data_IF_659232736120
#
_entry.id   IF_659232736120
#
_cell.length_a   1.000
_cell.length_b   1.000
_cell.length_c   1.000
_cell.angle_alpha   90.00
_cell.angle_beta   90.00
_cell.angle_gamma   90.00
#
_symmetry.space_group_name_H-M   'P 1'
#
loop_
_entity.id
_entity.type
_entity.pdbx_description
1 polymer ?
#
# COMPACT_ATOMS: atom_id res chain seq x y z
N UNK A 1 -43.75 -74.25 -13.64
CA UNK A 1 -42.83 -73.38 -12.76
C UNK A 1 -41.97 -72.68 -13.70
N UNK A 2 -41.57 -72.80 -14.83
CA UNK A 2 -40.65 -72.32 -15.75
C UNK A 2 -41.22 -71.08 -16.90
N UNK A 3 -42.86 -70.68 -17.25
CA UNK A 3 -42.52 -70.03 -17.87
C UNK A 3 -43.55 -68.79 -17.09
N UNK A 4 -44.03 -68.62 -16.24
CA UNK A 4 -44.48 -67.16 -15.33
C UNK A 4 -43.28 -66.62 -14.74
N UNK A 5 -42.20 -67.10 -14.47
CA UNK A 5 -41.44 -66.63 -14.38
C UNK A 5 -40.62 -65.73 -15.77
N UNK A 6 -40.64 -66.54 -16.67
CA UNK A 6 -40.22 -65.54 -17.78
C UNK A 6 -41.22 -63.89 -18.36
N UNK A 7 -42.68 -64.39 -17.96
CA UNK A 7 -43.22 -63.56 -18.04
C UNK A 7 -43.17 -62.38 -17.70
N UNK A 8 -42.68 -62.50 -15.94
CA UNK A 8 -42.56 -61.31 -15.12
C UNK A 8 -41.25 -60.64 -15.34
N UNK A 9 -40.24 -61.52 -16.11
CA UNK A 9 -39.03 -60.78 -16.28
C UNK A 9 -39.22 -59.95 -17.22
N UNK A 10 -40.06 -60.16 -18.21
CA UNK A 10 -40.39 -59.28 -19.66
C UNK A 10 -40.98 -57.89 -19.48
N UNK A 11 -41.95 -58.31 -18.36
CA UNK A 11 -43.00 -56.67 -17.93
C UNK A 11 -42.03 -56.21 -16.68
N UNK A 12 -40.68 -56.43 -16.21
CA UNK A 12 -40.31 -55.83 -15.24
C UNK A 12 -38.79 -55.09 -16.57
N UNK A 13 -38.59 -55.51 -17.54
CA UNK A 13 -38.06 -54.97 -18.82
C UNK A 13 -38.28 -53.68 -19.69
N UNK A 14 -39.89 -53.85 -19.47
CA UNK A 14 -40.63 -52.42 -20.93
C UNK A 14 -41.03 -51.82 -19.82
N UNK A 15 -40.83 -52.04 -18.18
CA UNK A 15 -40.66 -50.54 -17.47
C UNK A 15 -39.35 -49.93 -17.32
N UNK A 16 -38.28 -50.57 -17.54
CA UNK A 16 -37.08 -49.50 -17.52
C UNK A 16 -36.89 -49.20 -18.72
N UNK A 17 -37.24 -48.94 -19.92
CA UNK A 17 -36.72 -48.82 -21.42
C UNK A 17 -37.75 -47.75 -21.93
N UNK A 18 -39.02 -47.12 -21.31
CA UNK A 18 -39.49 -45.89 -21.66
C UNK A 18 -38.87 -44.31 -20.68
N UNK A 19 -37.92 -43.96 -21.40
CA UNK A 19 -36.96 -42.97 -21.26
C UNK A 19 -38.13 -41.20 -21.03
N UNK A 20 -37.40 -40.15 -21.49
CA UNK A 20 -36.70 -39.75 -20.29
C UNK A 20 -37.04 -38.07 -20.18
N UNK A 21 -36.58 -36.83 -19.60
CA UNK A 21 -36.31 -35.60 -19.30
C UNK A 21 -37.78 -35.12 -18.41
N UNK A 22 -37.53 -34.75 -17.40
CA UNK A 22 -37.83 -33.84 -16.48
C UNK A 22 -36.15 -33.18 -15.27
N UNK A 23 -35.62 -33.45 -15.48
CA UNK A 23 -34.55 -32.06 -14.97
C UNK A 23 -34.02 -31.05 -15.57
N UNK A 24 -35.38 -30.03 -15.58
CA UNK A 24 -35.31 -28.88 -15.84
C UNK A 24 -35.26 -28.22 -14.71
N UNK A 25 -33.95 -27.01 -14.18
CA UNK A 25 -33.96 -26.20 -13.48
C UNK A 25 -34.19 -26.24 -12.28
N UNK A 26 -34.19 -25.95 -11.11
CA UNK A 26 -34.53 -24.93 -9.84
C UNK A 26 -32.32 -25.02 -9.12
N UNK A 27 -32.20 -23.73 -9.99
CA UNK A 27 -31.32 -23.28 -9.15
C UNK A 27 -31.54 -22.52 -7.62
N UNK A 28 -32.11 -22.99 -6.62
CA UNK A 28 -32.17 -22.15 -5.83
C UNK A 28 -31.13 -21.70 -5.07
N UNK A 29 -30.75 -20.37 -4.87
CA UNK A 29 -29.88 -19.90 -3.99
C UNK A 29 -30.08 -19.66 -2.88
N UNK A 30 -29.71 -21.20 -1.92
CA UNK A 30 -30.33 -21.26 -0.05
C UNK A 30 -28.50 -21.56 0.09
N UNK A 31 -27.82 -20.12 0.89
CA UNK A 31 -26.92 -20.21 1.33
C UNK A 31 -26.61 -21.29 2.35
N UNK A 32 -25.58 -22.53 1.96
CA UNK A 32 -24.90 -23.68 2.35
C UNK A 32 -24.35 -22.83 3.86
N UNK A 33 -25.28 -23.03 4.62
CA UNK A 33 -24.69 -23.02 6.29
C UNK A 33 -24.19 -24.27 6.51
N UNK A 34 -22.95 -23.97 6.45
CA UNK A 34 -21.96 -24.95 6.72
C UNK A 34 -21.86 -24.70 8.24
N UNK A 35 -22.22 -25.91 8.92
CA UNK A 35 -22.30 -26.67 10.32
C UNK A 35 -20.70 -26.72 10.88
N UNK A 36 -20.03 -25.66 11.14
CA UNK A 36 -18.57 -25.62 11.71
C UNK A 36 -18.74 -26.79 12.81
N UNK A 37 -17.33 -27.38 12.87
CA UNK A 37 -17.05 -28.61 13.57
C UNK A 37 -16.92 -27.99 15.21
N UNK A 38 -17.35 -28.50 16.59
CA UNK A 38 -16.78 -27.71 17.30
C UNK A 38 -15.43 -27.04 17.96
N UNK A 39 -14.78 -28.02 17.41
CA UNK A 39 -13.19 -27.30 17.23
C UNK A 39 -13.47 -25.80 16.48
N UNK A 40 -14.15 -25.72 15.29
CA UNK A 40 -13.66 -24.31 14.93
C UNK A 40 -14.82 -23.21 16.04
N UNK A 41 -15.35 -23.48 16.76
CA UNK A 41 -16.00 -23.44 17.54
C UNK A 41 -15.87 -22.76 18.89
N UNK A 42 -14.60 -23.64 19.53
CA UNK A 42 -13.64 -23.24 20.30
C UNK A 42 -13.15 -22.08 20.42
N UNK A 43 -12.14 -21.71 18.98
CA UNK A 43 -11.59 -21.25 18.45
C UNK A 43 -11.83 -19.85 18.45
N UNK A 44 -13.16 -19.53 17.68
CA UNK A 44 -14.06 -18.00 17.32
C UNK A 44 -14.49 -17.76 18.81
N UNK A 45 -14.86 -18.39 19.64
CA UNK A 45 -15.17 -17.98 20.61
C UNK A 45 -14.34 -16.96 21.89
N UNK A 46 -13.00 -17.23 21.47
CA UNK A 46 -11.41 -16.79 22.09
C UNK A 46 -11.16 -15.25 21.40
N UNK A 47 -11.69 -14.93 20.29
CA UNK A 47 -11.57 -13.63 19.57
C UNK A 47 -12.67 -12.49 20.22
N UNK A 48 -12.70 -11.89 21.09
CA UNK A 48 -13.30 -10.97 21.81
C UNK A 48 -13.18 -9.96 20.76
N UNK A 49 -14.37 -9.33 20.56
CA UNK A 49 -15.24 -7.71 19.80
C UNK A 49 -14.88 -8.41 18.11
N UNK A 50 -14.49 -9.31 17.61
CA UNK A 50 -14.40 -9.94 16.24
C UNK A 50 -15.21 -10.78 15.87
N UNK A 51 -16.40 -10.58 15.15
CA UNK A 51 -17.09 -11.63 14.55
C UNK A 51 -16.59 -12.30 13.49
N UNK A 52 -17.05 -13.75 13.11
CA UNK A 52 -16.41 -14.89 12.06
C UNK A 52 -17.04 -14.49 10.96
N UNK A 53 -17.88 -13.37 10.35
CA UNK A 53 -18.46 -13.06 9.22
C UNK A 53 -17.46 -11.92 9.25
N UNK A 54 -17.49 -10.88 10.22
CA UNK A 54 -16.19 -9.70 9.85
C UNK A 54 -14.66 -10.39 9.78
N UNK A 55 -13.88 -11.42 10.05
CA UNK A 55 -12.91 -12.24 10.07
C UNK A 55 -12.85 -12.36 8.38
N UNK A 56 -13.95 -13.33 8.17
CA UNK A 56 -14.27 -13.83 6.69
C UNK A 56 -14.18 -12.38 5.92
N UNK A 57 -14.10 -11.22 6.03
CA UNK A 57 -14.87 -10.24 4.99
C UNK A 57 -13.49 -9.61 5.02
N UNK A 58 -12.40 -9.64 5.90
CA UNK A 58 -11.45 -9.03 5.87
C UNK A 58 -10.21 -9.69 5.33
N UNK A 59 -10.26 -11.37 5.05
CA UNK A 59 -9.23 -12.37 4.87
C UNK A 59 -9.66 -12.65 3.33
N UNK A 60 -9.27 -11.55 2.91
CA UNK A 60 -8.83 -11.04 1.52
C UNK A 60 -8.26 -12.36 0.82
N UNK A 61 -8.63 -12.97 0.14
CA UNK A 61 -7.55 -13.92 -0.65
C UNK A 61 -6.94 -13.49 -1.70
N UNK A 62 -5.62 -13.52 -1.19
CA UNK A 62 -4.26 -12.98 -1.91
C UNK A 62 -4.83 -13.11 -3.64
N UNK A 63 -4.69 -11.76 -4.42
CA UNK A 63 -4.56 -12.20 -5.66
C UNK A 63 -3.49 -12.61 -6.40
N UNK A 64 -3.76 -13.82 -7.06
CA UNK A 64 -3.11 -14.98 -7.07
C UNK A 64 -2.01 -14.51 -7.73
N UNK A 65 -0.48 -14.99 -7.89
CA UNK A 65 0.51 -14.09 -8.63
C UNK A 65 0.95 -14.53 -10.19
N UNK A 66 -0.37 -15.10 -10.53
CA UNK A 66 -0.91 -15.16 -12.12
C UNK A 66 -1.72 -13.92 -12.28
N UNK A 67 -2.31 -13.09 -11.50
CA UNK A 67 -3.25 -12.05 -12.09
C UNK A 67 -1.93 -11.01 -12.08
N UNK A 68 -0.84 -10.53 -11.15
CA UNK A 68 -0.10 -10.11 -10.78
C UNK A 68 0.79 -9.43 -12.12
N UNK A 69 0.54 -8.47 -13.06
CA UNK A 69 1.99 -8.24 -13.65
C UNK A 69 2.97 -7.30 -13.11
N UNK A 70 3.35 -7.11 -12.38
CA UNK A 70 4.49 -6.05 -11.94
C UNK A 70 4.06 -6.41 -9.99
N UNK A 71 5.24 -6.51 -9.19
CA UNK A 71 5.01 -6.27 -8.01
C UNK A 71 6.26 -6.06 -7.29
N UNK A 72 6.33 -5.04 -6.26
CA UNK A 72 7.68 -4.46 -5.67
C UNK A 72 7.19 -4.64 -4.18
N UNK A 73 7.91 -4.71 -3.13
CA UNK A 73 8.14 -4.50 -1.93
C UNK A 73 9.08 -4.10 -1.23
N UNK A 74 8.77 -3.12 -0.51
CA UNK A 74 9.18 -1.63 0.18
C UNK A 74 9.31 -1.36 1.50
N UNK A 75 10.26 -1.53 2.11
CA UNK A 75 10.04 -0.96 3.68
C UNK A 75 10.46 0.33 3.88
N UNK A 76 9.03 0.83 4.81
CA UNK A 76 8.95 2.33 5.36
C UNK A 76 9.17 2.49 6.80
N UNK A 77 9.65 3.55 7.07
CA UNK A 77 9.50 3.90 8.61
C UNK A 77 8.81 5.56 8.54
N UNK A 78 7.46 4.57 9.55
CA UNK A 78 6.80 5.93 9.83
C UNK A 78 7.73 6.55 10.60
N UNK A 79 7.56 8.21 10.97
CA UNK A 79 7.50 9.02 12.15
C UNK A 79 6.73 9.58 12.42
N UNK A 80 6.76 9.47 13.74
CA UNK A 80 5.04 9.69 14.63
C UNK A 80 5.52 11.51 14.57
N UNK A 81 6.74 11.82 14.93
CA UNK A 81 6.53 13.24 15.15
C UNK A 81 6.48 14.16 13.60
N UNK A 82 5.39 13.49 12.78
CA UNK A 82 5.05 14.30 11.33
C UNK A 82 3.97 14.44 11.53
N UNK A 83 3.50 15.59 11.16
CA UNK A 83 1.51 15.70 11.59
C UNK A 83 0.88 14.13 10.29
N UNK A 84 0.89 14.19 9.30
CA UNK A 84 0.53 12.61 8.75
C UNK A 84 0.61 11.83 9.28
N UNK A 85 1.31 10.99 10.05
CA UNK A 85 1.32 10.11 11.46
C UNK A 85 0.67 10.66 12.38
N UNK A 86 0.10 11.24 12.56
CA UNK A 86 0.15 11.57 13.96
C UNK A 86 -1.37 11.24 14.82
N UNK A 87 -2.09 11.22 13.41
CA UNK A 87 -3.04 9.81 14.14
C UNK A 87 -3.04 8.46 14.38
N UNK A 88 -1.73 8.02 14.21
CA UNK A 88 -1.19 6.38 14.94
C UNK A 88 -0.42 6.49 16.82
N UNK A 89 -0.29 7.96 16.68
CA UNK A 89 0.34 8.37 18.09
C UNK A 89 -0.79 8.42 19.16
N UNK A 90 -1.51 9.68 18.73
CA UNK A 90 -2.92 10.18 19.75
C UNK A 90 -4.30 9.18 19.61
N UNK A 91 -4.65 9.17 21.08
CA UNK A 91 -4.20 9.71 21.85
C UNK A 91 -2.86 8.69 22.74
N UNK A 92 -2.31 10.14 23.78
CA UNK A 92 -0.90 9.63 24.27
C UNK A 92 -1.45 8.68 25.35
N UNK A 93 -2.34 9.35 25.95
CA UNK A 93 -3.28 8.60 27.20
C UNK A 93 -4.22 7.69 26.83
N UNK A 94 -4.53 6.80 27.63
CA UNK A 94 -5.69 5.86 27.80
C UNK A 94 -7.13 6.77 27.32
N UNK A 95 -7.49 6.66 26.85
CA UNK A 95 -9.18 7.41 26.84
C UNK A 95 -10.11 5.98 26.38
N UNK A 96 -11.14 6.20 27.02
CA UNK A 96 -12.63 5.11 27.23
C UNK A 96 -12.85 4.92 25.86
N UNK A 97 -12.39 4.08 24.91
CA UNK A 97 -12.99 3.95 23.59
C UNK A 97 -12.16 4.21 22.31
N UNK A 98 -11.15 5.15 22.58
CA UNK A 98 -9.82 5.89 21.70
C UNK A 98 -8.18 5.05 22.22
N UNK A 99 -7.82 3.72 21.67
CA UNK A 99 -6.51 4.05 21.91
C UNK A 99 -5.46 4.25 20.65
N UNK A 100 -4.46 4.23 20.73
CA UNK A 100 -3.26 4.49 19.60
C UNK A 100 -3.43 3.25 19.48
N UNK A 101 -2.53 3.25 17.90
CA UNK A 101 -2.17 1.82 17.20
C UNK A 101 -1.09 0.90 17.95
N UNK A 102 -0.35 1.46 18.72
CA UNK A 102 0.49 0.41 19.35
C UNK A 102 0.11 -0.49 20.58
N UNK A 103 -0.95 0.50 21.41
CA UNK A 103 -1.81 -0.19 22.58
C UNK A 103 -2.73 -1.48 22.08
N UNK A 104 -3.26 -1.05 20.85
CA UNK A 104 -4.14 -1.91 20.60
C UNK A 104 -3.29 -2.96 20.10
N UNK A 105 -2.61 -3.03 19.10
CA UNK A 105 -1.88 -3.92 18.94
C UNK A 105 -0.94 -4.63 20.36
N UNK A 106 -0.77 -3.84 20.69
CA UNK A 106 0.00 -4.39 22.31
C UNK A 106 -1.06 -5.36 22.88
N UNK A 107 -2.42 -5.26 22.88
CA UNK A 107 -3.50 -5.53 23.77
C UNK A 107 -3.40 -6.84 23.48
N UNK A 108 -3.74 -7.25 22.21
CA UNK A 108 -4.24 -7.87 21.15
C UNK A 108 -2.93 -9.24 20.97
N UNK A 109 -1.82 -8.93 21.10
CA UNK A 109 -1.21 -9.29 21.39
C UNK A 109 -0.50 -10.39 22.42
N UNK A 110 -0.87 -9.68 23.47
CA UNK A 110 -0.98 -9.89 25.13
C UNK A 110 -1.91 -10.55 25.16
N UNK A 111 -4.01 -10.75 25.11
CA UNK A 111 -4.42 -11.33 24.61
C UNK A 111 -4.22 -12.97 23.91
N UNK A 112 -3.42 -12.93 23.33
CA UNK A 112 -2.82 -13.96 22.26
C UNK A 112 -3.94 -13.87 21.44
N UNK A 113 -4.75 -12.82 20.78
CA UNK A 113 -5.70 -12.74 19.76
C UNK A 113 -4.61 -12.47 18.39
N UNK A 114 -4.00 -11.93 18.26
CA UNK A 114 -2.92 -11.94 17.23
C UNK A 114 -1.21 -12.16 17.31
N UNK A 115 -0.78 -12.91 16.50
CA UNK A 115 0.24 -13.42 16.80
C UNK A 115 1.76 -12.39 16.11
N UNK A 116 2.54 -12.26 17.11
CA UNK A 116 4.06 -11.73 16.83
C UNK A 116 4.83 -12.21 16.17
N UNK A 117 5.90 -11.68 15.01
CA UNK A 117 6.53 -12.47 14.51
C UNK A 117 7.87 -11.46 14.85
N UNK A 118 9.04 -12.36 14.79
CA UNK A 118 10.42 -12.01 15.42
C UNK A 118 11.27 -10.68 14.21
N UNK A 119 11.28 -9.68 15.12
CA UNK A 119 12.15 -8.52 13.84
C UNK A 119 13.97 -9.42 13.85
N UNK A 120 13.96 -9.34 12.54
CA UNK A 120 15.05 -9.89 11.85
C UNK A 120 16.14 -9.01 11.37
N UNK A 121 16.98 -8.76 11.35
CA UNK A 121 18.36 -8.12 10.54
C UNK A 121 17.78 -8.74 9.02
N UNK A 122 18.07 -9.41 8.76
CA UNK A 122 18.13 -10.59 7.66
C UNK A 122 16.58 -10.42 6.74
N UNK A 123 16.11 -11.44 6.60
CA UNK A 123 14.20 -11.88 5.65
C UNK A 123 13.52 -11.69 7.13
N UNK A 124 12.66 -11.12 6.73
CA UNK A 124 11.19 -11.37 7.77
C UNK A 124 10.35 -12.57 7.12
N UNK A 125 10.01 -13.76 7.74
CA UNK A 125 9.89 -14.75 8.12
C UNK A 125 8.64 -14.65 9.07
N UNK A 126 7.38 -15.04 8.33
CA UNK A 126 5.83 -14.47 8.91
C UNK A 126 5.65 -16.34 8.96
N UNK A 127 6.64 -16.88 9.46
CA UNK A 127 6.02 -18.89 9.79
C UNK A 127 6.15 -19.06 11.33
N UNK A 128 5.59 -20.05 11.76
CA UNK A 128 5.38 -20.19 13.29
C UNK A 128 6.81 -20.70 14.07
N UNK A 129 7.71 -21.43 13.38
CA UNK A 129 9.20 -20.98 14.26
C UNK A 129 9.69 -19.35 14.35
N UNK A 130 9.42 -18.73 13.71
CA UNK A 130 9.81 -17.15 14.24
C UNK A 130 8.96 -16.29 14.56
N UNK A 131 7.34 -17.05 15.26
CA UNK A 131 6.85 -16.30 16.41
C UNK A 131 7.38 -16.18 17.56
N UNK A 132 7.09 -15.05 17.75
CA UNK A 132 7.69 -14.33 19.21
C UNK A 132 7.25 -14.82 20.43
N UNK A 133 7.64 -15.69 21.58
CA UNK A 133 7.32 -15.58 22.82
C UNK A 133 6.80 -14.15 23.36
N UNK A 134 5.49 -14.18 23.64
CA UNK A 134 4.92 -13.04 24.25
C UNK A 134 5.75 -12.84 25.46
N UNK A 135 6.15 -13.71 26.27
CA UNK A 135 6.52 -13.42 27.86
C UNK A 135 7.80 -12.82 27.59
N UNK A 136 8.62 -13.75 27.07
CA UNK A 136 10.18 -12.97 26.65
C UNK A 136 10.32 -11.50 26.16
N UNK A 137 9.25 -11.36 25.00
CA UNK A 137 8.96 -10.06 24.85
C UNK A 137 8.72 -9.10 25.29
N UNK A 138 8.04 -9.45 26.28
CA UNK A 138 7.99 -8.16 27.51
C UNK A 138 8.89 -7.85 28.49
N UNK A 139 9.61 -8.94 28.94
CA UNK A 139 11.21 -9.10 29.75
C UNK A 139 11.88 -8.50 28.73
N UNK A 140 12.14 -8.55 27.89
CA UNK A 140 13.41 -7.80 26.72
C UNK A 140 13.05 -6.24 26.74
N UNK A 141 11.92 -6.28 26.47
CA UNK A 141 11.15 -4.83 26.22
C UNK A 141 10.77 -3.74 28.05
N UNK A 142 10.99 -4.51 29.01
CA UNK A 142 10.75 -4.26 30.33
C UNK A 142 9.42 -3.63 30.49
N UNK A 143 8.13 -4.33 30.10
CA UNK A 143 6.99 -4.06 29.57
C UNK A 143 6.58 -4.98 30.57
N UNK A 144 5.67 -4.50 32.10
CA UNK A 144 4.96 -5.18 33.45
C UNK A 144 3.71 -5.49 32.64
N UNK A 145 3.31 -6.98 33.43
CA UNK A 145 2.48 -8.16 32.97
C UNK A 145 2.30 -8.77 33.44
N UNK A 146 0.41 -8.86 33.63
CA UNK A 146 -0.08 -10.10 34.01
C UNK A 146 -0.81 -10.75 33.93
N UNK A 147 -0.57 -12.85 34.22
CA UNK A 147 -1.43 -13.31 33.79
C UNK A 147 -3.01 -12.87 33.61
N UNK A 148 -3.55 -13.36 32.40
CA UNK A 148 -5.04 -13.04 32.07
C UNK A 148 -5.71 -14.31 32.41
N UNK A 149 -7.14 -13.86 32.98
CA UNK A 149 -7.85 -14.64 33.26
C UNK A 149 -8.29 -15.99 32.39
N UNK A 150 -7.90 -17.10 32.19
CA UNK A 150 -8.48 -18.50 31.98
C UNK A 150 -6.63 -18.42 30.35
N UNK A 151 -5.65 -17.67 31.30
CA UNK A 151 -4.05 -18.01 30.81
C UNK A 151 -4.17 -19.66 30.72
N UNK A 152 -3.52 -20.59 30.11
CA UNK A 152 -3.18 -22.13 30.10
C UNK A 152 -2.06 -22.03 29.83
N UNK A 153 -0.89 -22.92 30.32
CA UNK A 153 0.58 -23.33 29.73
C UNK A 153 0.85 -23.67 28.45
N UNK A 154 -0.47 -23.83 27.84
CA UNK A 154 -0.86 -24.55 26.19
C UNK A 154 -0.85 -22.85 25.33
N UNK A 155 -1.66 -22.13 26.02
CA UNK A 155 -1.79 -20.67 25.56
C UNK A 155 -1.69 -19.51 26.29
N UNK A 156 -0.55 -19.20 26.59
CA UNK A 156 -0.07 -18.01 27.69
C UNK A 156 -0.95 -17.36 27.36
N UNK A 157 -1.92 -15.79 28.03
CA UNK A 157 -2.45 -14.99 27.75
C UNK A 157 -2.30 -14.18 28.95
N UNK A 158 -1.96 -13.44 28.71
CA UNK A 158 -0.88 -11.68 29.33
C UNK A 158 -1.93 -10.38 29.35
N UNK A 159 -2.45 -10.11 30.37
CA UNK A 159 -2.98 -8.57 30.92
C UNK A 159 -1.96 -7.40 31.54
N UNK A 160 -2.40 -6.51 30.54
CA UNK A 160 -1.40 -5.40 30.80
C UNK A 160 -1.65 -4.17 31.46
N UNK A 161 -1.37 -3.46 32.42
CA UNK A 161 -2.35 -1.71 32.65
C UNK A 161 -2.13 -1.13 31.68
N UNK A 162 -2.83 -0.35 31.58
CA UNK A 162 -2.66 0.52 30.59
C UNK A 162 -1.82 2.07 31.01
N UNK A 163 -1.16 1.97 32.23
CA UNK A 163 -0.13 2.70 33.19
C UNK A 163 1.21 2.05 32.50
N UNK A 164 1.31 0.56 32.22
CA UNK A 164 2.20 -0.13 31.96
C UNK A 164 2.57 -0.12 30.70
N UNK A 165 2.26 0.72 29.69
CA UNK A 165 1.80 0.23 28.15
C UNK A 165 3.28 1.67 28.01
N UNK A 166 4.31 1.27 27.36
CA UNK A 166 5.19 2.42 27.12
C UNK A 166 4.77 3.09 25.54
N UNK A 167 3.83 3.83 25.39
CA UNK A 167 3.13 4.49 24.50
C UNK A 167 4.01 5.61 24.06
N UNK A 168 4.37 6.35 25.03
CA UNK A 168 5.75 7.72 24.97
C UNK A 168 6.55 7.00 24.65
N UNK A 169 7.42 5.82 24.09
CA UNK A 169 8.48 5.55 23.58
C UNK A 169 8.41 5.40 22.08
N UNK A 170 7.16 4.88 21.92
CA UNK A 170 7.00 4.38 20.64
C UNK A 170 6.72 5.71 19.78
N UNK A 171 7.44 5.58 18.80
CA UNK A 171 8.34 7.11 18.05
C UNK A 171 8.10 6.69 16.81
N UNK A 172 8.10 5.52 15.86
CA UNK A 172 7.98 5.33 14.86
C UNK A 172 7.51 3.89 14.75
N UNK A 173 6.83 3.75 13.50
CA UNK A 173 6.62 2.41 12.83
C UNK A 173 7.85 2.00 11.73
N UNK A 174 7.91 0.63 11.79
CA UNK A 174 8.14 0.01 10.70
C UNK A 174 7.48 -1.07 9.85
N UNK A 175 7.00 -0.38 8.36
CA UNK A 175 6.02 -0.96 7.55
C UNK A 175 6.67 -1.61 6.23
N UNK A 176 5.77 -3.02 6.20
CA UNK A 176 6.26 -3.55 4.71
C UNK A 176 5.06 -3.25 3.88
N UNK A 177 5.50 -2.81 2.68
CA UNK A 177 4.68 -2.30 1.78
C UNK A 177 4.59 -3.40 0.02
N UNK A 178 3.31 -4.06 -0.48
CA UNK A 178 3.49 -4.59 -1.25
C UNK A 178 2.95 -3.45 -2.38
N UNK A 179 3.73 -2.98 -3.20
CA UNK A 179 3.11 -2.53 -4.94
C UNK A 179 2.81 -3.55 -5.54
N UNK A 180 1.67 -3.39 -5.92
CA UNK A 180 0.69 -4.98 -6.84
C UNK A 180 0.54 -3.75 -8.12
N UNK A 181 0.59 -4.47 -9.01
CA UNK A 181 -0.27 -4.12 -10.44
C UNK A 181 -0.98 -5.02 -11.13
N UNK A 182 -2.37 -5.06 -10.88
CA UNK A 182 -3.34 -6.05 -10.96
C UNK A 182 -3.67 -6.08 -12.74
N UNK A 183 -3.34 -7.17 -13.50
CA UNK A 183 -3.68 -7.27 -14.81
C UNK A 183 -5.18 -7.03 -15.13
N UNK A 184 -6.36 -7.13 -13.87
CA UNK A 184 -7.59 -7.54 -14.22
C UNK A 184 -8.10 -5.81 -13.97
N UNK A 185 -8.14 -5.56 -13.10
CA UNK A 185 -8.69 -3.92 -12.68
C UNK A 185 -7.42 -3.40 -13.49
N UNK A 186 -6.18 -3.12 -13.88
CA UNK A 186 -5.42 -2.09 -14.58
C UNK A 186 -5.15 -1.23 -13.54
N UNK A 187 -4.68 -1.86 -12.12
CA UNK A 187 -4.59 -0.20 -11.20
C UNK A 187 -3.29 -0.65 -10.30
N UNK A 188 -2.71 0.00 -10.44
CA UNK A 188 -1.60 -0.02 -8.91
C UNK A 188 -2.54 0.04 -7.79
N UNK A 189 -2.12 -1.01 -6.51
CA UNK A 189 -2.65 -1.15 -5.47
C UNK A 189 -1.10 -1.25 -4.64
N UNK A 190 -1.33 -0.06 -3.32
CA UNK A 190 -0.28 -0.64 -2.16
C UNK A 190 -1.10 -1.43 -1.39
N UNK A 191 -0.30 -2.24 -0.73
CA UNK A 191 -1.00 -3.64 0.45
C UNK A 191 0.00 -3.40 1.19
N UNK A 192 -0.55 -3.41 2.68
CA UNK A 192 0.15 -3.45 3.58
C UNK A 192 0.36 -4.90 4.18
N UNK A 193 1.60 -5.14 4.13
CA UNK A 193 2.06 -7.06 4.65
C UNK A 193 1.94 -7.41 5.96
N UNK A 194 2.96 -5.89 6.57
CA UNK A 194 3.23 -6.13 8.17
C UNK A 194 3.26 -4.98 8.61
N UNK A 195 3.12 -4.72 9.81
CA UNK A 195 3.67 -3.38 10.64
C UNK A 195 4.59 -3.69 11.91
N UNK A 196 5.58 -3.00 12.38
CA UNK A 196 6.26 -3.37 13.84
C UNK A 196 6.59 -2.25 13.96
N UNK A 197 6.42 -1.64 15.56
CA UNK A 197 6.51 -0.85 16.46
C UNK A 197 7.56 -0.92 16.57
N UNK A 198 8.36 0.88 16.84
CA UNK A 198 9.54 1.06 17.15
C UNK A 198 9.92 1.98 18.80
N UNK A 199 10.77 1.01 19.35
CA UNK A 199 11.44 1.85 20.51
C UNK A 199 11.70 2.90 20.21
N UNK A 200 12.19 3.78 21.04
CA UNK A 200 13.24 5.38 20.69
C UNK A 200 13.38 5.19 22.94
N UNK A 201 14.36 4.53 22.71
CA UNK A 201 15.16 4.92 24.08
C UNK A 201 16.25 5.64 23.89
N UNK A 202 16.45 7.25 24.35
CA UNK A 202 17.22 7.96 24.87
C UNK A 202 18.40 7.33 25.40
N UNK A 203 19.72 7.07 25.55
CA UNK A 203 20.53 6.86 26.81
C UNK A 203 20.78 7.68 27.58
N UNK A 204 21.12 7.45 28.35
CA UNK A 204 21.48 8.41 29.45
C UNK A 204 21.77 9.92 29.15
N UNK A 205 23.00 9.56 28.24
CA UNK A 205 24.00 10.69 28.00
C UNK A 205 23.36 11.86 27.06
N UNK A 206 22.14 11.81 26.53
CA UNK A 206 21.70 12.59 26.00
C UNK A 206 22.41 12.51 24.05
N UNK A 207 22.26 11.06 23.93
CA UNK A 207 22.36 10.81 22.85
C UNK A 207 21.41 10.86 21.78
N UNK A 208 21.75 10.26 20.69
CA UNK A 208 20.17 10.48 19.40
C UNK A 208 19.40 8.72 20.14
N UNK A 209 18.53 8.90 20.05
CA UNK A 209 17.54 8.05 20.76
C UNK A 209 18.08 6.42 20.01
N UNK A 210 17.83 5.02 20.47
CA UNK A 210 18.51 3.67 20.02
C UNK A 210 17.17 3.39 19.49
N UNK A 211 16.76 2.97 18.30
CA UNK A 211 15.68 2.56 18.06
C UNK A 211 15.56 1.29 18.08
N UNK A 212 14.83 0.53 18.62
CA UNK A 212 14.54 -0.74 19.29
C UNK A 212 13.03 -1.29 18.44
N UNK A 213 13.53 -1.85 17.30
CA UNK A 213 11.92 -2.74 17.12
C UNK A 213 11.82 -3.95 17.69
N UNK A 214 10.68 -3.93 17.67
CA UNK A 214 9.71 -4.92 18.76
C UNK A 214 9.31 -6.23 18.07
N UNK A 215 8.68 -6.67 17.09
CA UNK A 215 7.86 -7.54 16.13
C UNK A 215 7.29 -6.92 15.42
N UNK A 216 7.49 -8.04 14.40
CA UNK A 216 5.86 -7.92 13.41
C UNK A 216 4.77 -8.17 13.55
N UNK A 217 3.85 -7.60 12.84
CA UNK A 217 2.31 -7.80 12.87
C UNK A 217 2.09 -7.96 11.28
N UNK A 218 1.19 -9.32 11.44
CA UNK A 218 0.71 -9.35 9.95
C UNK A 218 -0.89 -8.24 9.78
N UNK A 219 -0.65 -7.73 8.72
CA UNK A 219 -1.83 -6.33 8.86
C UNK A 219 -2.67 -7.39 8.40
N UNK A 220 -3.41 -8.16 8.08
CA UNK A 220 -4.22 -8.94 7.39
C UNK A 220 -4.85 -9.49 8.58
N UNK A 221 -4.36 -9.81 9.72
CA UNK A 221 -4.67 -10.41 11.13
C UNK A 221 -5.51 -9.06 11.87
N UNK A 222 -4.94 -8.01 11.85
CA UNK A 222 -5.17 -6.62 12.20
C UNK A 222 -6.25 -6.18 11.61
N UNK A 223 -6.44 -6.08 10.13
CA UNK A 223 -7.72 -5.58 9.70
C UNK A 223 -8.93 -5.62 10.50
N UNK A 224 -9.54 -6.64 11.09
CA UNK A 224 -10.84 -6.24 11.62
C UNK A 224 -10.63 -5.68 12.87
N UNK A 225 -9.37 -5.57 13.63
CA UNK A 225 -9.70 -4.59 14.97
C UNK A 225 -9.30 -3.20 14.36
N UNK A 226 -8.69 -2.77 13.33
CA UNK A 226 -8.05 -1.84 13.07
C UNK A 226 -9.72 -1.05 12.25
N UNK A 227 -10.52 -1.17 11.35
CA UNK A 227 -11.79 -1.18 11.02
C UNK A 227 -12.87 -0.65 11.78
N UNK A 228 -12.61 -1.39 12.90
CA UNK A 228 -13.71 -1.06 13.85
C UNK A 228 -13.28 0.61 14.59
N UNK A 229 -12.30 1.11 14.77
CA UNK A 229 -11.81 2.02 15.21
C UNK A 229 -11.40 3.16 14.88
N UNK A 230 -12.19 4.65 14.96
CA UNK A 230 -12.37 5.76 14.13
C UNK A 230 -11.52 6.71 14.23
N UNK A 231 -10.49 7.28 13.83
CA UNK A 231 -9.26 8.17 13.85
C UNK A 231 -9.78 9.34 13.16
N UNK A 232 -9.37 10.29 13.51
CA UNK A 232 -9.45 11.70 12.77
C UNK A 232 -7.63 11.81 12.26
N UNK A 233 -8.27 12.30 10.82
CA UNK A 233 -6.82 12.60 10.33
C UNK A 233 -6.17 14.02 9.62
N UNK A 234 -6.94 14.60 10.27
CA UNK A 234 -7.05 16.29 10.04
C UNK A 234 -7.39 17.09 10.86
N UNK A 235 -6.39 18.28 11.24
CA UNK A 235 -7.06 19.08 12.12
C UNK A 235 -7.69 19.87 12.19
N UNK A 236 -7.74 20.50 10.53
CA UNK A 236 -8.68 21.14 10.21
C UNK A 236 -10.29 20.71 10.00
N UNK A 237 -10.33 19.14 10.16
CA UNK A 237 -11.37 18.55 9.91
C UNK A 237 -11.33 17.04 11.19
N UNK A 238 -11.79 17.42 12.35
CA UNK A 238 -11.87 16.97 13.70
C UNK A 238 -13.09 15.79 13.31
N UNK A 239 -13.69 14.97 12.10
CA UNK A 239 -14.49 13.99 12.35
C UNK A 239 -13.96 13.13 12.20
N UNK A 240 -14.31 12.01 12.88
CA UNK A 240 -13.63 10.70 12.62
C UNK A 240 -14.50 10.11 11.76
N UNK A 241 -14.39 10.40 10.35
CA UNK A 241 -14.53 9.32 9.47
C UNK A 241 -13.65 8.39 8.69
N UNK A 242 -12.70 8.70 9.09
CA UNK A 242 -11.69 7.28 8.62
C UNK A 242 -11.68 6.43 9.66
N UNK A 243 -11.34 5.64 9.57
CA UNK A 243 -10.53 4.01 10.36
C UNK A 243 -9.01 4.14 10.40
N UNK A 244 -8.65 3.24 11.02
CA UNK A 244 -7.18 3.06 11.30
C UNK A 244 -6.81 2.32 10.10
N UNK A 245 -7.59 1.27 9.63
CA UNK A 245 -7.88 0.41 8.36
C UNK A 245 -8.12 1.11 7.00
N UNK A 246 -8.70 2.44 6.41
CA UNK A 246 -8.97 3.23 5.86
C UNK A 246 -7.66 4.24 5.77
N UNK A 247 -6.85 4.60 6.51
CA UNK A 247 -5.61 5.43 6.74
C UNK A 247 -4.76 4.43 5.86
N UNK A 248 -4.16 3.39 6.11
CA UNK A 248 -3.47 2.27 5.59
C UNK A 248 -3.97 2.00 4.08
N UNK A 249 -5.14 1.95 3.87
CA UNK A 249 -5.52 1.43 2.67
C UNK A 249 -5.79 2.78 1.37
N UNK A 250 -6.03 3.86 1.92
CA UNK A 250 -5.85 4.87 1.26
C UNK A 250 -4.40 5.53 1.23
N UNK A 251 -3.07 5.83 1.94
CA UNK A 251 -1.71 5.51 1.79
C UNK A 251 -1.85 7.00 1.98
N UNK A 252 -2.69 7.68 3.70
CA UNK A 252 -2.27 8.41 4.08
C UNK A 252 -1.22 8.98 4.97
N UNK A 253 -0.58 7.87 5.10
CA UNK A 253 0.50 7.89 6.12
C UNK A 253 1.85 8.24 5.13
N UNK A 254 2.92 9.34 6.12
CA UNK A 254 4.54 9.53 5.30
C UNK A 254 5.45 8.86 5.84
N UNK A 255 5.93 8.53 4.93
CA UNK A 255 7.45 7.25 4.99
C UNK A 255 8.73 7.28 4.64
N UNK A 256 9.56 7.26 5.13
CA UNK A 256 10.70 7.01 4.78
C UNK A 256 11.20 5.99 3.90
N UNK A 257 11.31 5.49 3.22
CA UNK A 257 12.12 3.93 1.95
C UNK A 257 13.41 3.44 3.08
N UNK A 258 13.84 2.79 4.26
CA UNK A 258 15.21 2.70 4.36
C UNK A 258 15.59 1.28 4.13
N UNK A 259 14.34 -0.03 3.45
CA UNK A 259 15.25 -1.00 2.99
C UNK A 259 13.91 -1.24 1.67
N UNK A 260 14.37 -2.01 0.62
CA UNK A 260 13.71 -2.22 -0.47
C UNK A 260 13.99 -4.01 -0.24
N UNK A 261 13.32 -4.86 -1.21
CA UNK A 261 13.09 -6.45 -1.57
C UNK A 261 14.40 -6.41 -2.53
N UNK A 262 14.66 -6.47 -2.05
CA UNK A 262 16.39 -6.84 -2.82
C UNK A 262 17.52 -8.41 -2.69
N UNK A 263 17.94 -8.50 -4.12
CA UNK A 263 18.73 -10.14 -4.07
C UNK A 263 20.28 -10.15 -2.94
N UNK A 264 20.41 -8.93 -2.29
CA UNK A 264 21.62 -8.61 -1.19
C UNK A 264 21.01 -8.52 0.32
N UNK A 265 19.03 -8.88 0.23
CA UNK A 265 19.35 -8.13 1.30
C UNK A 265 19.68 -7.71 2.36
N UNK A 266 20.28 -6.18 1.58
CA UNK A 266 20.67 -5.05 1.99
C UNK A 266 19.78 -3.74 2.38
N UNK A 267 19.96 -2.66 3.60
CA UNK A 267 19.06 -1.86 3.55
C UNK A 267 19.73 -0.55 2.54
N UNK A 268 19.29 0.39 2.46
CA UNK A 268 19.25 1.32 1.72
C UNK A 268 20.74 2.18 2.06
N UNK A 269 20.80 2.40 3.52
CA UNK A 269 22.26 3.11 3.89
C UNK A 269 23.42 2.12 3.95
N UNK A 270 22.99 0.57 3.73
CA UNK A 270 24.38 -0.09 3.88
C UNK A 270 24.63 -0.28 1.90
N UNK A 271 23.75 0.26 1.21
CA UNK A 271 24.16 0.57 -0.45
C UNK A 271 24.91 2.15 -0.83
N UNK A 272 23.81 2.63 0.15
CA UNK A 272 24.76 4.04 -0.32
C UNK A 272 25.00 4.85 0.92
N UNK A 273 26.60 5.02 1.02
CA UNK A 273 26.58 5.55 2.42
C UNK A 273 27.03 7.02 2.61
N UNK A 274 26.85 7.73 1.37
CA UNK A 274 26.61 8.78 1.58
C UNK A 274 25.25 9.51 1.69
N UNK A 275 24.72 10.26 2.54
CA UNK A 275 23.46 10.55 3.09
C UNK A 275 22.99 11.36 2.35
N UNK A 276 23.19 11.54 0.86
CA UNK A 276 22.62 12.43 -0.23
C UNK A 276 22.55 11.37 -1.36
N UNK A 277 23.19 10.56 -1.52
CA UNK A 277 23.33 9.61 -2.30
C UNK A 277 22.10 8.56 -2.05
N UNK A 278 22.09 8.13 -0.42
CA UNK A 278 20.70 7.82 -0.06
C UNK A 278 19.41 8.55 -0.02
N UNK A 279 19.34 9.83 0.05
CA UNK A 279 18.51 10.72 -0.36
C UNK A 279 17.75 10.57 -2.10
N UNK A 280 18.96 10.73 -2.88
CA UNK A 280 18.51 10.65 -4.21
C UNK A 280 18.09 9.17 -3.90
N UNK A 281 18.67 8.07 -3.80
CA UNK A 281 18.34 6.48 -4.01
C UNK A 281 16.40 6.44 -3.82
N UNK A 282 16.48 7.15 -2.49
CA UNK A 282 15.12 7.00 -1.94
C UNK A 282 13.90 7.81 -2.80
N UNK A 283 13.99 8.78 -3.22
CA UNK A 283 13.59 9.65 -4.37
C UNK A 283 13.09 8.87 -5.67
N UNK A 284 14.32 8.12 -5.53
CA UNK A 284 14.40 8.12 -7.23
C UNK A 284 13.52 6.50 -7.52
N UNK A 285 13.41 5.67 -5.88
CA UNK A 285 12.52 5.05 -6.08
C UNK A 285 11.45 5.08 -5.61
N UNK A 286 10.87 6.70 -5.06
CA UNK A 286 9.63 6.84 -4.71
C UNK A 286 9.33 7.39 -6.52
N UNK A 287 9.81 8.08 -6.90
CA UNK A 287 9.39 8.36 -8.07
C UNK A 287 9.16 7.37 -8.80
N UNK A 288 9.97 6.67 -8.90
CA UNK A 288 9.79 5.30 -10.24
C UNK A 288 8.22 4.49 -9.68
N UNK A 289 8.00 4.15 -8.47
CA UNK A 289 7.00 3.85 -8.23
C UNK A 289 5.52 4.55 -8.48
N UNK A 290 5.63 5.89 -7.99
CA UNK A 290 4.28 6.92 -8.70
C UNK A 290 4.21 6.96 -10.43
N UNK A 291 5.12 7.43 -10.70
CA UNK A 291 5.19 6.83 -12.37
C UNK A 291 5.30 5.69 -12.94
N UNK A 292 4.91 4.84 -12.23
CA UNK A 292 4.93 3.17 -13.00
C UNK A 292 3.98 3.12 -13.75
N UNK A 293 2.87 3.48 -12.97
CA UNK A 293 1.25 3.83 -13.89
C UNK A 293 1.22 4.32 -15.54
N UNK A 294 1.41 5.97 -15.05
CA UNK A 294 1.80 6.86 -16.26
C UNK A 294 2.48 6.41 -17.50
N UNK A 295 3.79 5.46 -16.95
CA UNK A 295 4.66 5.05 -18.11
C UNK A 295 4.15 3.44 -18.85
N UNK A 296 2.88 2.91 -18.40
CA UNK A 296 2.19 1.67 -19.56
C UNK A 296 0.90 1.95 -20.04
N UNK A 297 0.81 3.66 -19.94
CA UNK A 297 -0.13 4.34 -21.04
C UNK A 297 0.85 4.76 -22.19
N UNK A 298 -0.13 5.17 -23.10
CA UNK A 298 0.19 5.99 -24.12
C UNK A 298 -0.02 7.22 -24.01
N UNK A 299 1.09 8.56 -23.76
CA UNK A 299 0.68 9.34 -23.55
C UNK A 299 -0.43 10.67 -24.40
N UNK A 300 -1.17 10.97 -24.07
CA UNK A 300 -2.48 11.72 -24.99
C UNK A 300 -1.90 12.17 -25.73
N UNK A 301 -2.46 12.68 -26.94
CA UNK A 301 -2.34 13.47 -27.75
C UNK A 301 -1.58 15.18 -27.56
N UNK A 302 -1.84 15.47 -26.45
CA UNK A 302 -2.13 17.55 -26.03
C UNK A 302 -0.98 16.58 -24.78
N UNK A 303 -0.90 15.87 -23.90
CA UNK A 303 0.88 15.27 -23.77
C UNK A 303 2.04 15.13 -24.91
N UNK A 304 1.76 14.59 -25.55
CA UNK A 304 2.61 14.74 -26.62
C UNK A 304 3.15 15.98 -27.57
N UNK A 305 2.08 16.86 -27.76
CA UNK A 305 2.24 18.41 -28.10
C UNK A 305 3.02 19.05 -27.03
N UNK A 306 2.42 18.97 -25.30
CA UNK A 306 3.24 19.79 -24.49
C UNK A 306 4.78 19.39 -24.32
N UNK A 307 5.50 17.77 -24.40
CA UNK A 307 6.28 17.75 -24.81
C UNK A 307 7.54 18.18 -25.50
N UNK A 308 6.37 18.28 -26.40
CA UNK A 308 7.22 18.70 -27.87
C UNK A 308 7.41 19.99 -28.11
N UNK A 309 6.69 21.41 -27.56
CA UNK A 309 6.68 22.05 -27.53
C UNK A 309 8.06 22.28 -26.22
N UNK A 310 8.16 22.04 -24.82
CA UNK A 310 8.70 22.46 -24.46
C UNK A 310 9.89 21.39 -24.62
N UNK A 311 10.40 20.54 -25.74
CA UNK A 311 11.59 20.11 -25.58
C UNK A 311 12.24 21.72 -27.06
N UNK A 312 10.85 21.71 -28.19
CA UNK A 312 11.83 23.22 -28.86
C UNK A 312 11.39 24.09 -27.79
N UNK A 313 11.50 24.41 -26.93
CA UNK A 313 11.74 25.51 -26.17
C UNK A 313 13.00 25.70 -24.90
N UNK A 314 13.43 24.11 -25.25
CA UNK A 314 14.44 24.05 -23.95
C UNK A 314 15.90 23.77 -25.01
N UNK A 315 15.50 23.12 -26.71
CA UNK A 315 16.48 23.50 -28.01
C UNK A 315 16.59 24.49 -27.49
N UNK A 316 15.65 25.97 -28.12
CA UNK A 316 16.03 27.33 -28.20
C UNK A 316 16.44 27.96 -27.09
N UNK A 317 16.29 27.38 -25.74
CA UNK A 317 17.14 28.15 -24.71
C UNK A 317 18.70 28.02 -24.61
N UNK A 318 19.03 26.36 -24.76
CA UNK A 318 19.93 25.74 -25.01
C UNK A 318 20.61 26.75 -26.77
N UNK A 319 20.14 26.50 -27.19
CA UNK A 319 20.84 27.45 -28.43
C UNK A 319 21.20 28.68 -28.32
N UNK A 320 20.12 29.69 -27.28
CA UNK A 320 20.75 30.85 -27.17
C UNK A 320 22.33 30.72 -25.94
N UNK A 321 21.68 30.04 -25.25
CA UNK A 321 22.91 29.84 -24.40
C UNK A 321 24.24 29.72 -25.19
N UNK A 322 24.38 28.71 -25.85
CA UNK A 322 25.80 28.59 -26.71
C UNK A 322 25.97 29.63 -27.67
N UNK A 323 25.35 30.80 -28.51
CA UNK A 323 25.19 31.93 -28.61
C UNK A 323 26.26 32.89 -27.83
N UNK A 324 25.79 32.58 -26.56
CA UNK A 324 26.44 33.89 -25.73
C UNK A 324 27.62 33.38 -25.11
N UNK A 325 27.98 32.61 -25.53
CA UNK A 325 29.62 31.70 -24.85
C UNK A 325 30.59 31.81 -25.73
N UNK A 326 30.27 32.75 -26.80
CA UNK A 326 31.48 33.30 -28.19
C UNK A 326 31.75 34.72 -27.46
N UNK A 327 32.92 34.83 -26.56
CA UNK A 327 34.18 35.50 -26.53
C UNK A 327 35.31 34.88 -27.23
N UNK A 328 35.83 36.14 -28.18
CA UNK A 328 36.78 35.86 -29.51
C UNK A 328 38.19 35.44 -28.92
N UNK A 329 38.69 34.55 -29.31
CA UNK A 329 40.11 34.76 -29.46
C UNK A 329 40.55 34.15 -30.17
N UNK A 330 41.86 35.00 -31.16
CA UNK A 330 42.33 34.79 -32.65
C UNK A 330 43.28 33.81 -32.79
N UNK A 331 43.14 32.46 -33.39
CA UNK A 331 43.89 31.79 -34.68
C UNK A 331 45.59 31.32 -34.09
N UNK A 332 45.86 30.63 -34.67
CA UNK A 332 46.46 30.22 -36.22
C UNK A 332 46.32 29.07 -36.23
N UNK A 333 46.29 28.95 -37.89
CA UNK A 333 45.98 27.56 -38.59
C UNK A 333 47.23 26.19 -38.54
N UNK A 334 46.30 24.89 -38.85
CA UNK A 334 47.08 24.04 -39.19
C UNK A 334 46.12 23.53 -40.02
N UNK A 335 46.71 23.15 -41.67
CA UNK A 335 45.83 21.93 -42.51
C UNK A 335 46.00 20.25 -42.41
N UNK A 336 45.27 20.25 -43.29
CA UNK A 336 44.74 18.40 -43.51
C UNK A 336 43.89 17.82 -42.47
N UNK A 337 42.73 17.07 -43.28
CA UNK A 337 42.41 16.74 -44.70
C UNK A 337 41.63 15.39 -44.78
N UNK A 338 40.47 15.46 -45.19
CA UNK A 338 39.70 14.60 -45.75
C UNK A 338 38.66 12.99 -45.43
N UNK A 339 37.41 13.24 -45.31
CA UNK A 339 36.83 11.94 -45.94
C UNK A 339 35.56 11.50 -44.74
N UNK A 340 34.48 11.98 -45.11
CA UNK A 340 33.38 10.65 -45.39
C UNK A 340 32.18 11.23 -45.49
N UNK A 341 31.03 10.90 -47.00
CA UNK A 341 29.89 11.36 -47.03
C UNK A 341 29.26 10.46 -46.97
N UNK A 342 28.26 10.26 -46.23
CA UNK A 342 26.60 9.88 -46.04
C UNK A 342 25.62 10.85 -46.12
N UNK A 343 24.52 11.02 -47.44
CA UNK A 343 23.52 11.24 -47.88
C UNK A 343 22.28 11.90 -46.66
N UNK A 344 22.09 12.79 -46.62
CA UNK A 344 20.70 13.70 -46.68
C UNK A 344 19.66 13.16 -47.41
N UNK A 345 18.34 12.19 -47.26
CA UNK A 345 17.77 11.90 -48.24
C UNK A 345 16.44 13.29 -47.80
N UNK A 346 16.28 14.35 -48.84
CA UNK A 346 15.60 14.91 -49.16
C UNK A 346 14.50 14.60 -49.18
N UNK A 347 13.39 15.43 -48.91
CA UNK A 347 11.82 15.73 -49.10
C UNK A 347 11.82 17.34 -49.68
N UNK A 348 11.54 17.64 -50.93
CA UNK A 348 11.27 18.26 -51.61
C UNK A 348 9.91 18.54 -51.49
N UNK A 349 9.49 19.84 -50.47
CA UNK A 349 7.78 20.25 -51.19
C UNK A 349 8.14 21.93 -50.86
N UNK A 350 7.35 22.42 -51.62
CA UNK A 350 7.47 23.99 -52.08
C UNK A 350 6.16 24.86 -51.46
N UNK A 351 6.59 25.78 -50.93
CA UNK A 351 5.49 27.26 -51.18
C UNK A 351 5.92 28.19 -50.50
N UNK A 352 5.87 29.15 -50.95
CA UNK A 352 6.81 30.30 -51.44
C UNK A 352 6.19 31.51 -50.20
N UNK A 353 7.31 31.84 -50.06
CA UNK A 353 7.68 33.88 -49.13
C UNK A 353 6.40 34.37 -48.89
N UNK A 354 6.52 34.88 -47.48
CA UNK A 354 6.37 36.23 -47.05
C UNK A 354 6.87 36.64 -45.51
N UNK A 355 7.77 37.45 -45.61
CA UNK A 355 8.15 37.85 -43.89
C UNK A 355 7.10 39.19 -42.99
N UNK A 356 6.72 38.50 -42.10
CA UNK A 356 6.07 39.19 -41.24
C UNK A 356 7.24 40.18 -40.23
N UNK A 357 7.30 41.18 -40.52
CA UNK A 357 7.42 42.17 -39.13
C UNK A 357 7.60 42.01 -37.52
N UNK A 358 8.75 42.13 -37.34
CA UNK A 358 8.94 42.00 -35.68
C UNK A 358 8.06 43.17 -35.26
N UNK A 359 7.16 43.14 -34.29
CA UNK A 359 6.78 44.26 -33.20
C UNK A 359 6.98 44.03 -32.09
N UNK A 360 7.81 44.80 -31.18
CA UNK A 360 8.13 44.75 -29.75
C UNK A 360 6.65 45.48 -28.49
N UNK A 361 6.83 44.64 -27.26
CA UNK A 361 5.89 44.43 -26.51
C UNK A 361 5.21 45.43 -25.98
N UNK A 362 3.82 45.49 -25.78
CA UNK A 362 3.39 45.96 -24.63
C UNK A 362 2.52 45.29 -23.58
N UNK A 363 3.42 45.93 -22.59
CA UNK A 363 2.40 45.76 -21.33
C UNK A 363 1.24 46.72 -20.95
N UNK A 364 0.57 45.78 -20.42
CA UNK A 364 -0.70 46.47 -19.28
C UNK A 364 -1.21 45.84 -18.49
N UNK A 365 -1.33 45.79 -17.10
CA UNK A 365 -1.50 45.35 -15.91
C UNK A 365 -2.75 45.26 -15.28
N UNK A 366 -3.45 44.24 -14.51
CA UNK A 366 -4.20 44.10 -13.73
C UNK A 366 -5.61 43.77 -13.94
N UNK A 367 -6.44 42.30 -13.42
CA UNK A 367 -7.23 42.53 -12.64
C UNK A 367 -9.26 42.02 -13.51
N UNK A 368 -9.39 41.45 -12.35
CA UNK A 368 -10.50 40.06 -12.84
C UNK A 368 -11.63 39.98 -13.53
N UNK A 369 -12.21 39.38 -13.87
CA UNK A 369 -13.52 39.24 -13.76
C UNK A 369 -14.22 37.47 -13.65
N UNK A 370 -14.61 37.45 -12.84
CA UNK A 370 -15.97 36.77 -12.21
C UNK A 370 -17.01 36.77 -13.14
N UNK A 371 -18.21 35.40 -13.15
CA UNK A 371 -19.31 35.37 -13.51
C UNK A 371 -19.27 33.62 -13.35
N UNK A 372 -20.07 33.84 -11.95
CA UNK A 372 -21.25 32.41 -11.93
C UNK A 372 -22.15 32.23 -13.15
N UNK A 373 -22.56 30.89 -13.14
CA UNK A 373 -23.94 30.76 -13.36
C UNK A 373 -23.94 29.07 -13.29
N UNK A 374 -25.13 28.96 -12.13
CA UNK A 374 -25.68 28.09 -11.50
C UNK A 374 -26.22 27.50 -12.09
N UNK A 375 -26.06 25.26 -12.13
CA UNK A 375 -27.07 24.98 -12.47
C UNK A 375 -27.16 23.91 -11.32
N UNK A 376 -28.14 24.03 -10.38
CA UNK A 376 -28.69 23.05 -9.58
C UNK A 376 -29.95 22.22 -10.47
N UNK A 377 -29.98 20.79 -10.11
CA UNK A 377 -30.65 19.67 -10.57
C UNK A 377 -30.60 18.94 -9.46
N UNK A 378 -31.66 19.52 -8.28
CA UNK A 378 -31.84 18.17 -7.19
C UNK A 378 -33.08 17.35 -8.16
N UNK A 379 -32.99 16.05 -7.57
CA UNK A 379 -34.05 15.27 -7.73
C UNK A 379 -33.85 14.12 -6.25
N UNK A 380 -34.54 14.82 -5.50
CA UNK A 380 -35.19 14.20 -4.36
C UNK A 380 -35.80 13.25 -5.00
N UNK A 381 -36.03 11.64 -4.59
CA UNK A 381 -36.46 10.74 -4.23
C UNK A 381 -37.96 10.78 -4.31
N UNK A 382 -38.72 9.63 -5.05
CA UNK A 382 -39.63 8.92 -3.83
C UNK A 382 -40.07 7.32 -4.31
N UNK A 383 -39.55 6.63 -3.26
CA UNK A 383 -39.93 5.35 -2.62
C UNK A 383 -41.45 5.51 -2.70
N UNK A 384 -42.15 4.23 -3.74
CA UNK A 384 -43.42 3.63 -2.95
C UNK A 384 -43.60 2.36 -3.16
#
# INVERSE_FOLDING_TARGET
MKLIIRYTLIVAALLAMAAPAASAQDASSSSVVKRNSPRDRDAAADKTGVTQRMQAFYEEEPVSDSELQWMRVMYRQLDLTKDANGALYFPDEHIEGQDNLFRIILTLVAAGQLDGYEYLDGREMFTEPFKVNVADMFDRFHILYTQAKGSTEKRPKYEIDPSDVPSTEVLSYYIIEKWEFDKRSNRMRTRIEAICPVLHRSGDFGGEAVKYPMFWVKYDDLRPYLSTQNIFVDDDNNLTTCTYDDFFQLGLYDGEIYKTRNLKNKSLMQMHQTPEELKHAQDSIQNRLDTFEEKLWVPSLAELRARREAREEAEALAAAAADSTSVDTPAPRSTRSSRAVKSKRGSKDSSASKPVKASKPKTKTSKPKSTSSSAARSVRNRKR
#
